data_IF_800904998984
#
_entry.id   IF_800904998984
#
_cell.length_a   1.000
_cell.length_b   1.000
_cell.length_c   1.000
_cell.angle_alpha   90.00
_cell.angle_beta   90.00
_cell.angle_gamma   90.00
#
_symmetry.space_group_name_H-M   'P 1'
#
loop_
_entity.id
_entity.type
_entity.pdbx_description
1 polymer ?
#
# COMPACT_ATOMS: atom_id res chain seq x y z
N UNK A 1 -4.57 7.76 -23.89
CA UNK A 1 -5.20 7.11 -23.53
C UNK A 1 -5.01 6.54 -21.77
N UNK A 2 -6.13 7.75 -20.90
CA UNK A 2 -5.82 7.27 -19.64
C UNK A 2 -6.57 5.97 -19.90
N UNK A 3 -5.55 5.23 -18.18
CA UNK A 3 -5.71 4.28 -18.25
C UNK A 3 -6.67 3.53 -17.45
N UNK A 4 -7.95 4.94 -17.06
CA UNK A 4 -9.45 4.86 -16.34
C UNK A 4 -10.00 3.58 -16.91
N UNK A 5 -10.52 3.51 -18.36
CA UNK A 5 -11.06 2.67 -18.90
C UNK A 5 -10.87 1.18 -18.07
N UNK A 6 -9.94 0.56 -18.04
CA UNK A 6 -9.65 -0.42 -17.20
C UNK A 6 -10.04 -0.34 -15.48
N UNK A 7 -10.32 0.78 -14.83
CA UNK A 7 -10.55 1.09 -13.35
C UNK A 7 -12.04 -0.05 -13.12
N UNK A 8 -12.22 -0.98 -12.36
CA UNK A 8 -13.41 -1.52 -11.60
C UNK A 8 -13.74 -0.82 -10.44
N UNK A 9 -14.62 -0.01 -10.62
CA UNK A 9 -15.54 0.77 -9.64
C UNK A 9 -16.23 -0.77 -8.54
N UNK A 10 -16.25 -0.11 -7.34
CA UNK A 10 -17.23 -1.04 -6.32
C UNK A 10 -16.30 -1.57 -5.20
N UNK A 11 -17.16 -2.42 -4.35
CA UNK A 11 -16.15 -3.30 -3.78
C UNK A 11 -15.21 -4.43 -4.36
N UNK A 12 -14.40 -4.46 -3.33
CA UNK A 12 -13.34 -5.60 -3.87
C UNK A 12 -13.03 -6.52 -2.75
N UNK A 13 -13.11 -8.10 -2.15
CA UNK A 13 -12.81 -9.03 -1.67
C UNK A 13 -11.16 -8.95 -1.08
N UNK A 14 -10.66 -8.72 -0.24
CA UNK A 14 -9.39 -8.54 0.03
C UNK A 14 -8.82 -10.08 1.00
N UNK A 15 -9.13 -11.10 0.33
CA UNK A 15 -8.78 -12.25 0.83
C UNK A 15 -7.15 -12.30 0.89
N UNK A 16 -6.73 -11.75 0.42
CA UNK A 16 -5.31 -12.02 0.44
C UNK A 16 -4.21 -11.10 1.77
N UNK A 17 -5.13 -10.22 2.04
CA UNK A 17 -4.55 -9.18 3.01
C UNK A 17 -4.97 -9.83 4.02
N UNK A 18 -4.25 -9.52 5.95
CA UNK A 18 -4.17 -10.14 6.91
C UNK A 18 -4.39 -8.91 8.15
N UNK A 19 -4.66 -8.68 9.21
CA UNK A 19 -5.21 -8.06 9.86
C UNK A 19 -4.40 -8.54 11.16
N UNK A 20 -3.33 -7.32 11.26
CA UNK A 20 -2.25 -7.44 12.30
C UNK A 20 -2.68 -6.25 13.49
N UNK A 21 -3.17 -6.41 14.90
CA UNK A 21 -3.70 -5.44 15.89
C UNK A 21 -2.35 -5.03 16.65
N UNK A 22 -1.33 -3.97 16.78
CA UNK A 22 -0.91 -3.33 17.84
C UNK A 22 -1.31 -3.54 18.69
N UNK A 23 -1.32 -4.44 19.96
CA UNK A 23 -2.00 -3.91 20.97
C UNK A 23 -1.13 -3.47 22.15
N UNK A 24 -1.31 -2.15 22.33
CA UNK A 24 -1.11 -1.51 23.49
C UNK A 24 -1.23 -0.20 23.96
N UNK A 25 -0.92 1.07 24.68
CA UNK A 25 -1.15 2.37 24.67
C UNK A 25 -1.33 2.78 23.21
N UNK A 26 -2.25 4.07 22.95
CA UNK A 26 -2.89 4.32 21.59
C UNK A 26 -1.77 5.08 21.39
N UNK A 27 -1.46 6.19 22.10
CA UNK A 27 0.06 7.29 22.11
C UNK A 27 1.50 6.32 21.99
N UNK A 28 1.71 5.03 22.57
CA UNK A 28 2.64 4.39 22.64
C UNK A 28 2.81 3.50 21.03
N UNK A 29 1.58 2.93 20.46
CA UNK A 29 1.86 2.35 19.43
C UNK A 29 2.02 3.60 18.39
N UNK A 30 1.46 4.59 18.41
CA UNK A 30 1.50 5.94 17.50
C UNK A 30 2.98 6.20 17.40
N UNK A 31 3.87 6.30 18.65
CA UNK A 31 5.17 6.45 18.55
C UNK A 31 5.81 5.53 17.85
N UNK A 32 5.89 4.36 18.66
CA UNK A 32 6.32 2.82 17.78
C UNK A 32 6.12 3.32 16.08
N UNK A 33 5.30 3.45 15.27
CA UNK A 33 4.84 3.56 13.71
C UNK A 33 5.76 4.72 13.54
N UNK A 34 5.32 5.61 14.12
CA UNK A 34 5.90 7.38 13.86
C UNK A 34 7.74 6.90 14.06
N UNK A 35 8.45 6.05 14.34
CA UNK A 35 9.67 5.93 14.27
C UNK A 35 10.25 4.78 13.57
N UNK A 36 8.98 3.86 12.57
CA UNK A 36 9.30 2.95 11.92
C UNK A 36 8.89 3.49 10.44
N UNK A 37 7.60 3.78 10.07
CA UNK A 37 7.16 3.36 9.18
C UNK A 37 7.12 4.93 8.35
N UNK A 38 6.90 5.01 7.07
CA UNK A 38 7.06 6.00 5.95
C UNK A 38 6.01 7.18 6.02
N UNK A 39 4.86 6.80 6.44
CA UNK A 39 3.62 7.62 6.72
C UNK A 39 3.38 8.02 7.83
N UNK A 40 3.03 9.53 8.20
CA UNK A 40 2.68 10.28 9.21
C UNK A 40 1.41 9.79 10.07
N UNK A 41 1.78 8.67 10.83
CA UNK A 41 0.86 8.26 11.93
C UNK A 41 0.49 9.10 12.60
N UNK A 42 1.01 10.05 13.52
CA UNK A 42 0.46 11.74 14.02
C UNK A 42 -0.80 11.84 13.89
N UNK A 43 -1.17 11.81 12.48
CA UNK A 43 -2.44 12.45 11.84
C UNK A 43 -3.72 11.46 11.76
N UNK A 44 -3.21 9.84 11.78
CA UNK A 44 -4.32 9.12 11.70
C UNK A 44 -5.82 9.52 12.61
N UNK A 45 -6.77 9.36 12.30
CA UNK A 45 -8.17 9.36 12.76
C UNK A 45 -8.79 8.80 12.40
N UNK A 46 -9.58 9.05 13.61
CA UNK A 46 -11.12 7.70 12.99
C UNK A 46 -11.72 7.77 11.64
N UNK A 47 -12.07 7.10 11.12
CA UNK A 47 -12.57 6.94 9.43
C UNK A 47 -11.29 7.17 8.48
N UNK A 48 -10.14 7.55 9.14
CA UNK A 48 -9.03 7.88 7.84
C UNK A 48 -8.02 6.29 8.08
N UNK A 49 -7.61 5.83 7.38
CA UNK A 49 -6.39 5.45 6.92
C UNK A 49 -5.44 5.94 6.51
N UNK A 50 -3.99 5.01 6.26
CA UNK A 50 -3.08 5.27 5.49
C UNK A 50 -2.06 4.27 4.77
N UNK A 51 -1.97 5.02 3.89
CA UNK A 51 -1.33 3.95 2.80
C UNK A 51 0.41 4.60 3.49
N UNK A 52 1.03 2.80 3.97
CA UNK A 52 2.66 2.94 4.15
C UNK A 52 3.52 2.15 3.73
N UNK A 53 5.17 2.33 4.17
CA UNK A 53 5.93 1.41 3.95
C UNK A 53 6.36 1.29 5.04
N UNK A 54 7.06 0.01 5.11
CA UNK A 54 8.46 -0.03 6.30
C UNK A 54 9.41 -0.48 5.24
N UNK A 55 10.92 0.59 5.81
CA UNK A 55 12.43 0.34 5.11
C UNK A 55 13.09 -0.04 5.95
N UNK A 56 13.97 -0.12 5.58
CA UNK A 56 15.14 -0.39 6.11
C UNK A 56 16.06 0.86 6.18
N UNK A 57 17.48 0.47 7.22
CA UNK A 57 18.46 1.73 7.25
C UNK A 57 19.13 2.32 6.10
N UNK A 58 18.66 1.54 4.85
CA UNK A 58 19.43 2.13 3.52
C UNK A 58 18.07 2.59 2.83
N UNK A 59 17.16 2.84 3.33
CA UNK A 59 15.74 3.29 2.51
C UNK A 59 15.22 2.45 1.56
N UNK A 60 15.78 1.36 1.41
CA UNK A 60 15.08 0.20 0.94
C UNK A 60 12.99 -0.60 1.21
N UNK A 61 12.78 -0.33 0.74
CA UNK A 61 11.36 -1.20 1.00
C UNK A 61 11.20 -2.53 1.28
N UNK A 62 10.83 -2.84 2.39
CA UNK A 62 11.07 -4.14 3.20
C UNK A 62 9.20 -4.53 2.74
N UNK A 63 8.53 -3.81 2.92
CA UNK A 63 7.01 -3.89 3.08
C UNK A 63 5.94 -2.96 3.39
N UNK A 64 4.94 -3.10 1.69
CA UNK A 64 4.01 -2.20 2.03
C UNK A 64 2.63 -2.77 2.86
N UNK A 65 1.85 -2.10 3.51
CA UNK A 65 0.69 -2.05 3.86
C UNK A 65 -0.14 -1.15 4.08
N UNK A 66 -1.45 -0.63 4.73
CA UNK A 66 -2.29 -0.03 4.62
C UNK A 66 -2.65 0.04 6.44
N UNK A 67 -2.70 1.14 6.97
CA UNK A 67 -2.84 1.78 8.52
C UNK A 67 -4.30 1.93 8.56
N UNK A 68 -4.64 1.25 9.90
CA UNK A 68 -6.41 1.92 9.74
C UNK A 68 -6.59 1.86 11.41
N UNK A 69 -7.46 2.79 11.11
CA UNK A 69 -7.95 2.90 12.68
C UNK A 69 -9.66 2.73 12.57
N UNK A 70 -9.61 0.99 13.25
CA UNK A 70 -11.06 0.56 13.49
C UNK A 70 -11.58 0.29 14.56
N UNK A 71 -12.30 0.84 15.40
CA UNK A 71 -12.79 0.83 16.81
C UNK A 71 -11.91 1.59 17.91
N UNK A 72 -11.04 2.03 17.39
CA UNK A 72 -10.21 2.62 18.21
C UNK A 72 -9.13 1.50 18.03
N UNK A 73 -8.68 0.29 17.46
CA UNK A 73 -7.46 0.13 17.57
C UNK A 73 -6.98 0.21 15.86
N UNK A 74 -5.41 0.23 16.55
CA UNK A 74 -4.96 0.24 15.32
C UNK A 74 -4.42 -1.16 14.59
N UNK A 75 -4.88 -0.73 12.93
CA UNK A 75 -4.64 -2.13 12.53
C UNK A 75 -3.57 -1.97 11.35
N UNK A 76 -2.74 -3.04 10.64
CA UNK A 76 -2.06 -2.90 9.73
C UNK A 76 -2.79 -4.16 8.50
N UNK A 77 -3.32 -3.74 7.54
CA UNK A 77 -4.01 -4.49 6.08
C UNK A 77 -2.39 -4.49 5.61
N UNK A 78 -2.27 -5.90 5.40
CA UNK A 78 -1.25 -6.33 4.66
C UNK A 78 -0.78 -7.78 4.16
N UNK A 79 -0.34 -7.36 2.68
CA UNK A 79 -0.12 -9.10 2.24
C UNK A 79 -0.01 -9.84 2.93
N UNK A 80 -0.42 -11.37 2.76
CA UNK A 80 0.18 -12.00 3.53
C UNK A 80 1.42 -12.92 3.51
N UNK A 81 2.12 -12.82 2.18
CA UNK A 81 3.58 -12.73 1.75
C UNK A 81 4.42 -12.07 2.41
N UNK A 82 3.89 -10.72 2.73
CA UNK A 82 4.89 -9.80 3.42
C UNK A 82 4.85 -9.85 5.10
N UNK A 83 3.75 -10.28 5.70
CA UNK A 83 3.23 -10.42 7.04
C UNK A 83 4.41 -10.62 8.32
N UNK A 84 5.21 -11.61 7.70
CA UNK A 84 6.42 -12.43 8.71
C UNK A 84 7.27 -11.17 8.27
N UNK A 85 7.63 -10.87 6.94
CA UNK A 85 8.89 -9.76 6.85
C UNK A 85 8.53 -8.13 7.80
N UNK A 86 7.07 -8.45 7.84
CA UNK A 86 6.82 -6.86 8.99
C UNK A 86 6.71 -7.25 10.47
N UNK A 87 6.50 -8.05 10.68
CA UNK A 87 6.80 -8.97 12.25
C UNK A 87 7.82 -8.90 12.73
N UNK A 88 8.82 -9.73 11.59
CA UNK A 88 10.27 -9.71 11.89
C UNK A 88 11.11 -8.62 12.55
N UNK A 89 10.51 -7.33 11.26
CA UNK A 89 11.44 -6.37 11.54
C UNK A 89 11.03 -5.54 12.98
N UNK A 90 9.35 -5.38 12.91
CA UNK A 90 9.08 -5.10 14.34
C UNK A 90 9.00 -5.31 15.49
N UNK A 91 9.42 -6.39 15.91
CA UNK A 91 9.42 -7.16 16.62
C UNK A 91 10.90 -6.63 17.35
N UNK A 92 12.01 -6.76 16.64
CA UNK A 92 12.96 -5.49 17.48
C UNK A 92 12.78 -4.22 18.32
N UNK A 93 11.57 -3.71 17.85
CA UNK A 93 11.25 -1.73 18.33
C UNK A 93 10.11 -2.36 19.19
N UNK A 94 9.10 -3.23 18.76
CA UNK A 94 7.83 -3.24 19.64
C UNK A 94 7.93 -3.12 21.12
N UNK A 95 9.12 -3.73 21.73
CA UNK A 95 8.83 -4.08 22.97
C UNK A 95 9.36 -2.58 23.91
N UNK A 96 10.21 -2.05 23.37
CA UNK A 96 10.46 -0.98 23.88
C UNK A 96 9.61 0.48 24.21
N UNK A 97 8.27 0.02 23.41
CA UNK A 97 7.33 0.60 23.30
C UNK A 97 6.10 0.28 23.99
N UNK A 98 6.12 -0.90 24.68
CA UNK A 98 5.25 -1.60 25.43
C UNK A 98 4.03 -2.31 24.64
N UNK A 99 4.15 -2.08 23.12
CA UNK A 99 3.57 -2.51 22.16
C UNK A 99 3.63 -4.26 21.72
N UNK A 100 2.86 -4.88 21.54
CA UNK A 100 2.62 -6.49 20.94
C UNK A 100 2.03 -6.46 19.89
N UNK A 101 2.05 -7.12 19.11
CA UNK A 101 1.65 -6.96 17.56
C UNK A 101 1.12 -8.90 17.34
N UNK A 102 -0.23 -8.73 17.15
CA UNK A 102 -1.04 -9.89 17.21
C UNK A 102 -2.16 -9.75 15.52
N UNK A 103 -2.12 -11.57 15.59
CA UNK A 103 -3.21 -11.22 14.67
C UNK A 103 -4.29 -11.16 14.64
N UNK A 104 -5.51 -10.54 14.08
CA UNK A 104 -6.90 -9.66 14.38
C UNK A 104 -7.83 -10.56 13.42
N UNK A 105 -8.94 -11.30 14.09
CA UNK A 105 -9.91 -12.18 12.78
C UNK A 105 -11.11 -10.69 12.43
N UNK A 106 -10.26 -10.03 11.22
CA UNK A 106 -11.06 -9.48 10.29
C UNK A 106 -11.09 -10.12 9.02
N UNK A 107 -11.58 -10.17 8.20
CA UNK A 107 -11.96 -9.08 6.75
C UNK A 107 -11.35 -7.66 6.22
N UNK A 108 -11.17 -7.99 5.05
CA UNK A 108 -11.30 -6.62 4.62
C UNK A 108 -11.50 -6.38 3.02
N UNK A 109 -12.91 -5.27 3.19
CA UNK A 109 -13.30 -5.00 1.65
C UNK A 109 -12.52 -3.59 1.26
N UNK A 110 -12.09 -3.45 0.11
CA UNK A 110 -11.64 -2.41 -0.52
C UNK A 110 -12.89 -2.18 -1.03
N UNK A 111 -12.65 -0.39 -1.53
CA UNK A 111 -13.89 -0.04 -2.34
C UNK A 111 -12.89 1.25 -3.28
N UNK A 112 -13.33 0.82 -4.73
CA UNK A 112 -12.76 1.93 -5.25
C UNK A 112 -13.93 2.70 -5.94
N UNK A 113 -14.14 4.71 -5.38
CA UNK A 113 -15.11 4.94 -6.04
C UNK A 113 -14.65 6.13 -6.51
N UNK A 114 -16.11 6.92 -7.95
CA UNK A 114 -15.52 8.00 -8.50
C UNK A 114 -14.91 9.12 -7.05
N UNK A 115 -13.70 9.96 -7.08
CA UNK A 115 -14.08 11.13 -6.33
C UNK A 115 -14.75 11.77 -5.40
N UNK A 116 -15.27 11.95 -4.53
CA UNK A 116 -15.92 12.62 -3.91
C UNK A 116 -17.68 11.86 -3.57
N UNK A 117 -17.48 10.60 -4.14
CA UNK A 117 -18.39 9.43 -3.29
C UNK A 117 -18.36 9.37 -2.20
N UNK A 118 -19.82 9.28 -1.64
CA UNK A 118 -19.86 9.11 -0.44
C UNK A 118 -19.36 7.69 0.56
N UNK A 119 -19.05 7.33 1.50
CA UNK A 119 -18.36 6.17 2.02
C UNK A 119 -19.03 5.84 2.52
N UNK A 120 -19.37 4.45 2.47
CA UNK A 120 -19.77 3.87 4.59
C UNK A 120 -19.40 4.38 5.27
N UNK A 121 -20.35 3.81 6.40
CA UNK A 121 -19.45 3.98 8.66
C UNK A 121 -18.87 3.51 8.11
N UNK A 122 -17.45 3.40 8.87
CA UNK A 122 -16.63 2.94 9.18
C UNK A 122 -15.18 2.31 8.07
N UNK A 123 -15.87 2.90 7.06
CA UNK A 123 -14.92 3.34 6.06
C UNK A 123 -13.85 4.02 6.18
N UNK A 124 -12.70 3.36 5.83
CA UNK A 124 -11.67 4.32 5.85
C UNK A 124 -10.80 4.69 4.80
N UNK A 125 -10.97 5.72 4.64
CA UNK A 125 -10.08 6.55 3.10
C UNK A 125 -8.52 5.94 3.11
N UNK A 126 -7.85 5.66 2.54
CA UNK A 126 -6.74 5.37 2.36
C UNK A 126 -5.54 6.32 1.45
N UNK A 127 -6.65 6.33 -0.01
CA UNK A 127 -5.59 7.15 -1.05
C UNK A 127 -7.10 7.82 -1.67
N UNK A 128 -6.45 9.40 -1.75
CA UNK A 128 -7.43 9.80 -3.21
C UNK A 128 -6.78 10.33 -4.25
N UNK A 129 -7.15 10.10 -5.26
CA UNK A 129 -6.26 10.30 -6.25
C UNK A 129 -7.60 10.76 -7.09
N UNK A 130 -7.05 11.62 -8.45
CA UNK A 130 -7.52 12.50 -9.58
C UNK A 130 -9.25 11.64 -9.84
N UNK A 131 -8.80 10.21 -9.77
CA UNK A 131 -9.91 9.78 -11.03
C UNK A 131 -10.58 8.87 -10.12
N UNK A 132 -10.03 8.29 -8.65
CA UNK A 132 -11.05 7.75 -7.55
C UNK A 132 -10.40 7.87 -6.74
N UNK A 133 -11.44 7.48 -5.61
CA UNK A 133 -10.76 7.23 -4.06
C UNK A 133 -10.65 6.14 -3.85
N UNK A 134 -9.70 5.61 -2.80
CA UNK A 134 -9.94 4.33 -2.54
C UNK A 134 -9.87 4.57 -1.33
N UNK A 135 -10.80 3.03 -0.58
CA UNK A 135 -10.88 3.29 0.49
C UNK A 135 -10.62 1.54 1.40
N UNK A 136 -10.74 1.20 2.42
CA UNK A 136 -10.51 -0.34 3.45
C UNK A 136 -11.98 -0.06 4.45
N UNK A 137 -13.06 -1.08 4.35
CA UNK A 137 -13.52 -1.69 5.39
C UNK A 137 -13.41 -2.83 5.86
N UNK A 138 -12.69 -2.52 7.78
CA UNK A 138 -12.27 -3.71 8.19
C UNK A 138 -13.72 -4.04 8.47
N UNK A 139 -14.15 -5.44 8.36
CA UNK A 139 -15.87 -6.34 8.85
C UNK A 139 -15.15 -7.63 9.86
N UNK A 140 -15.77 -7.87 10.88
CA UNK A 140 -16.24 -9.08 11.25
C UNK A 140 -17.55 -9.77 11.02
N UNK A 141 -18.17 -9.25 10.20
CA UNK A 141 -19.37 -10.05 9.23
C UNK A 141 -19.29 -10.42 8.47
N UNK A 142 -19.32 -11.42 7.93
CA UNK A 142 -19.33 -12.49 7.04
C UNK A 142 -20.32 -12.58 5.91
N UNK A 143 -21.59 -11.97 6.52
CA UNK A 143 -22.55 -11.34 5.84
C UNK A 143 -22.41 -10.32 4.72
N UNK A 144 -22.12 -9.37 5.58
CA UNK A 144 -21.85 -8.14 4.80
C UNK A 144 -20.53 -7.83 4.19
N UNK A 145 -19.64 -9.02 4.41
CA UNK A 145 -18.34 -9.24 3.23
C UNK A 145 -19.29 -10.22 1.84
N UNK A 146 -19.70 -10.73 2.10
CA UNK A 146 -20.80 -11.37 0.59
C UNK A 146 -21.80 -10.44 -0.26
N UNK A 147 -22.28 -9.70 0.60
CA UNK A 147 -22.79 -9.03 0.24
C UNK A 147 -22.23 -8.08 -0.87
N UNK A 148 -21.31 -7.73 -0.34
CA UNK A 148 -21.13 -6.30 -1.00
C UNK A 148 -20.18 -6.75 -1.55
N UNK A 149 -19.44 -8.06 -2.01
CA UNK A 149 -18.34 -8.34 -3.02
C UNK A 149 -18.66 -9.18 -3.87
N UNK A 150 -19.64 -9.62 -4.32
CA UNK A 150 -20.40 -10.69 -4.96
C UNK A 150 -19.67 -10.94 -6.17
N UNK A 151 -18.83 -10.10 -6.98
CA UNK A 151 -18.67 -9.91 -8.33
C UNK A 151 -17.20 -9.91 -8.88
N UNK A 152 -16.61 -9.46 -7.43
CA UNK A 152 -15.00 -8.88 -7.91
C UNK A 152 -13.81 -9.28 -7.85
N UNK A 153 -13.01 -10.28 -8.62
CA UNK A 153 -11.86 -10.75 -8.17
C UNK A 153 -10.87 -9.98 -7.58
N UNK A 154 -10.03 -10.55 -6.68
CA UNK A 154 -9.06 -10.15 -6.02
C UNK A 154 -8.25 -9.81 -6.92
N UNK A 155 -7.83 -9.99 -7.88
CA UNK A 155 -7.18 -9.23 -9.31
C UNK A 155 -7.46 -7.56 -9.57
N UNK A 156 -8.61 -7.92 -9.48
CA UNK A 156 -8.94 -6.41 -10.01
C UNK A 156 -8.27 -5.16 -8.76
N UNK A 157 -8.64 -5.62 -7.77
CA UNK A 157 -8.25 -4.75 -6.62
C UNK A 157 -7.01 -3.83 -7.01
N UNK A 158 -6.17 -5.09 -6.73
CA UNK A 158 -4.49 -5.11 -7.24
C UNK A 158 -4.27 -4.42 -8.52
N UNK A 159 -4.87 -4.56 -9.69
CA UNK A 159 -5.14 -3.59 -11.36
C UNK A 159 -5.68 -2.28 -10.37
N UNK A 160 -6.74 -2.39 -10.07
CA UNK A 160 -7.05 -0.94 -9.27
C UNK A 160 -5.43 -0.04 -8.64
N UNK A 161 -5.42 -0.35 -8.01
CA UNK A 161 -4.02 0.15 -6.92
C UNK A 161 -2.80 0.56 -8.03
N UNK A 162 -2.37 -0.47 -9.29
CA UNK A 162 -1.67 -0.18 -9.92
C UNK A 162 -1.63 0.96 -11.27
N UNK A 163 -3.10 0.87 -11.74
CA UNK A 163 -3.81 2.03 -12.32
C UNK A 163 -3.90 3.53 -11.83
N UNK A 164 -3.66 3.46 -10.44
CA UNK A 164 -3.61 4.61 -9.66
C UNK A 164 -1.78 5.07 -9.63
N UNK A 165 -1.09 4.82 -10.02
CA UNK A 165 0.30 4.15 -9.73
C UNK A 165 0.57 3.60 -8.26
N UNK A 166 -0.43 3.05 -7.51
CA UNK A 166 0.05 2.31 -6.65
C UNK A 166 0.81 1.21 -6.46
N UNK A 167 2.05 1.28 -6.83
CA UNK A 167 3.28 -0.02 -7.29
C UNK A 167 3.40 -0.82 -5.74
N UNK A 168 2.54 -1.76 -5.40
CA UNK A 168 3.03 -2.39 -4.63
C UNK A 168 3.76 -3.75 -4.51
N UNK A 169 4.79 -3.98 -3.78
CA UNK A 169 6.05 -4.85 -4.02
C UNK A 169 5.04 -6.17 -3.71
N UNK A 170 6.02 -6.92 -3.93
CA UNK A 170 5.72 -8.53 -3.44
C UNK A 170 6.88 -8.92 -3.06
N UNK A 171 7.14 -10.09 -2.01
CA UNK A 171 7.93 -10.55 -1.06
C UNK A 171 9.15 -10.61 -1.85
N UNK A 172 9.27 -11.43 -3.13
CA UNK A 172 10.39 -10.97 -4.35
C UNK A 172 10.97 -9.95 -4.32
N UNK A 173 10.35 -8.77 -4.51
CA UNK A 173 10.84 -7.45 -4.28
C UNK A 173 11.08 -6.88 -2.97
N UNK A 174 10.95 -7.46 -2.10
CA UNK A 174 11.61 -7.08 -0.53
C UNK A 174 13.32 -6.31 -0.47
N UNK A 175 13.14 -5.70 -0.17
CA UNK A 175 14.42 -4.97 0.05
C UNK A 175 15.47 -4.75 -0.93
N UNK A 176 14.71 -4.80 -2.20
CA UNK A 176 15.15 -3.99 -3.53
C UNK A 176 15.24 -2.93 -4.09
N UNK A 177 14.40 -2.22 -3.92
CA UNK A 177 13.66 -0.91 -4.53
C UNK A 177 13.39 0.42 -3.93
N UNK A 178 13.99 1.47 -3.36
CA UNK A 178 13.10 3.13 -2.32
C UNK A 178 12.28 3.03 -2.70
N UNK A 179 11.66 3.94 -1.77
CA UNK A 179 10.26 4.76 -2.76
C UNK A 179 10.22 5.21 -3.75
N UNK A 180 11.12 6.19 -4.18
CA UNK A 180 11.04 7.07 -5.09
C UNK A 180 11.17 6.57 -6.19
N UNK A 181 11.85 5.42 -6.65
CA UNK A 181 12.02 4.16 -7.72
C UNK A 181 10.72 3.43 -7.81
N UNK A 182 9.70 3.45 -6.78
CA UNK A 182 8.53 2.81 -6.82
C UNK A 182 7.12 3.76 -7.04
N UNK A 183 7.76 4.96 -6.83
CA UNK A 183 7.15 6.38 -7.12
C UNK A 183 6.03 6.51 -5.90
N UNK A 184 6.23 5.87 -4.40
CA UNK A 184 5.77 5.56 -3.95
C UNK A 184 6.05 6.81 -2.74
N UNK A 185 7.00 7.56 -2.89
CA UNK A 185 7.50 8.79 -2.20
C UNK A 185 6.17 9.74 -2.35
N UNK A 186 4.84 9.29 -3.37
CA UNK A 186 3.52 10.38 -3.53
C UNK A 186 2.94 10.30 -2.64
N UNK A 187 2.72 8.81 -2.57
CA UNK A 187 1.15 8.54 -1.49
C UNK A 187 1.73 7.67 -0.48
N UNK A 188 2.90 7.19 -0.17
CA UNK A 188 3.15 6.33 0.81
C UNK A 188 4.32 7.01 2.41
N UNK A 189 5.20 8.16 1.46
CA UNK A 189 5.81 8.32 2.69
C UNK A 189 5.57 10.29 2.81
N UNK A 190 5.82 10.43 4.22
CA UNK A 190 5.54 11.65 4.75
C UNK A 190 7.05 12.36 5.00
N UNK A 191 7.55 13.32 4.06
CA UNK A 191 8.72 14.37 4.50
C UNK A 191 8.38 15.47 5.69
N UNK A 192 7.29 15.66 5.50
CA UNK A 192 6.66 16.68 7.04
C UNK A 192 6.67 16.05 8.75
N UNK A 193 6.80 14.58 8.70
CA UNK A 193 7.08 13.78 9.85
C UNK A 193 8.62 13.94 10.16
N UNK A 194 8.48 13.46 11.84
CA UNK A 194 9.83 13.36 12.78
C UNK A 194 10.75 12.28 12.15
N UNK A 195 11.80 12.12 12.86
CA UNK A 195 12.57 10.67 12.31
C UNK A 195 12.02 9.37 12.41
N UNK A 196 12.14 8.67 11.06
CA UNK A 196 11.65 7.56 10.64
C UNK A 196 12.91 6.60 10.11
N UNK A 197 12.76 5.39 10.23
CA UNK A 197 13.70 4.93 9.73
C UNK A 197 14.19 4.89 8.36
N UNK A 198 15.31 4.41 7.76
CA UNK A 198 15.51 4.61 6.64
C UNK A 198 15.76 6.47 6.04
N UNK A 199 14.84 7.15 6.90
CA UNK A 199 14.39 8.51 6.46
C UNK A 199 15.69 9.48 5.17
N UNK A 200 17.08 9.47 6.26
CA UNK A 200 18.27 10.34 5.53
C UNK A 200 18.42 10.01 4.17
N UNK A 201 18.43 8.49 3.83
CA UNK A 201 18.56 8.19 2.53
C UNK A 201 17.24 8.97 1.60
N UNK A 202 15.86 8.29 2.29
CA UNK A 202 14.91 8.61 1.28
C UNK A 202 14.78 10.55 1.25
N UNK A 203 14.91 11.26 2.01
CA UNK A 203 14.93 12.62 2.40
C UNK A 203 16.08 13.65 1.48
N UNK A 204 17.28 12.57 1.31
CA UNK A 204 18.43 13.11 0.47
C UNK A 204 17.98 12.16 -1.18
N UNK A 205 17.39 11.36 -1.32
CA UNK A 205 16.67 11.17 -2.55
C UNK A 205 15.82 12.15 -3.16
N UNK A 206 14.95 13.18 -2.36
CA UNK A 206 13.68 13.57 -2.54
C UNK A 206 14.39 15.38 -2.47
N UNK A 207 15.52 15.70 -1.89
CA UNK A 207 15.59 17.02 -2.03
C UNK A 207 17.49 17.37 -2.64
N UNK A 208 17.60 16.01 -3.33
CA UNK A 208 19.33 16.02 -3.73
C UNK A 208 19.37 15.24 -4.84
N UNK A 209 18.39 13.98 -4.82
CA UNK A 209 18.62 13.13 -5.85
C UNK A 209 18.48 13.63 -7.26
N UNK A 210 19.27 12.71 -8.19
CA UNK A 210 18.89 12.19 -9.26
C UNK A 210 18.00 11.40 -9.90
N UNK A 211 16.79 10.44 -9.57
CA UNK A 211 16.22 9.63 -9.71
C UNK A 211 16.77 9.43 -11.12
N UNK A 212 17.32 8.20 -11.85
CA UNK A 212 17.49 7.88 -12.77
C UNK A 212 17.05 6.74 -13.51
N UNK A 213 16.01 5.95 -12.01
CA UNK A 213 14.85 4.53 -12.64
C UNK A 213 14.09 4.96 -11.94
N UNK A 214 12.70 4.43 -12.61
CA UNK A 214 11.63 4.46 -11.72
C UNK A 214 10.41 3.23 -12.06
N UNK A 215 9.66 3.58 -11.59
CA UNK A 215 8.47 2.53 -12.04
C UNK A 215 7.19 2.88 -12.75
N UNK A 216 6.58 2.76 -13.92
CA UNK A 216 5.73 2.92 -14.89
C UNK A 216 4.69 1.29 -15.04
N UNK A 217 3.65 2.11 -15.05
CA UNK A 217 2.22 0.75 -15.62
C UNK A 217 2.59 0.90 -17.07
N UNK A 218 3.10 -0.16 -17.65
CA UNK A 218 3.30 -0.53 -19.26
C UNK A 218 1.66 -1.39 -19.17
N UNK A 219 1.00 -1.19 -20.15
CA UNK A 219 -0.37 -1.80 -20.71
C UNK A 219 0.32 -2.69 -22.27
N UNK A 220 0.22 -3.69 -22.51
CA UNK A 220 0.56 -4.61 -23.39
C UNK A 220 0.04 -5.49 -23.69
N UNK A 221 0.03 -6.24 -25.06
CA UNK A 221 -0.67 -7.55 -25.50
C UNK A 221 0.27 -8.92 -25.50
N UNK A 222 1.29 -8.49 -25.47
CA UNK A 222 2.18 -9.97 -25.21
C UNK A 222 3.01 -9.55 -23.96
N UNK A 223 3.69 -10.59 -23.13
CA UNK A 223 4.34 -11.18 -22.40
C UNK A 223 6.04 -10.39 -22.63
N UNK A 224 5.89 -10.73 -23.63
CA UNK A 224 7.75 -10.64 -24.43
C UNK A 224 7.91 -9.04 -24.40
N UNK A 225 6.49 -8.10 -24.73
CA UNK A 225 6.73 -6.39 -24.56
C UNK A 225 7.93 -6.13 -23.50
N UNK A 226 7.18 -7.06 -22.26
CA UNK A 226 8.53 -5.93 -21.53
C UNK A 226 9.28 -7.00 -20.46
N UNK A 227 9.82 -7.83 -21.50
CA UNK A 227 10.78 -8.91 -20.96
C UNK A 227 11.93 -8.32 -20.52
N UNK A 228 12.18 -6.95 -21.20
CA UNK A 228 14.00 -5.94 -21.14
C UNK A 228 13.57 -5.30 -19.55
N UNK A 229 12.04 -5.39 -18.69
CA UNK A 229 11.80 -4.56 -17.52
C UNK A 229 11.92 -5.46 -16.32
N UNK A 230 12.93 -4.84 -15.42
CA UNK A 230 12.09 -5.65 -14.21
C UNK A 230 10.40 -5.52 -13.86
N UNK A 231 9.87 -6.63 -13.52
CA UNK A 231 8.82 -6.57 -13.20
C UNK A 231 8.22 -6.27 -11.66
N UNK A 232 7.36 -5.56 -11.18
CA UNK A 232 7.21 -5.42 -9.60
C UNK A 232 6.39 -5.98 -9.69
N UNK A 233 6.42 -6.57 -8.15
CA UNK A 233 4.51 -7.44 -8.01
C UNK A 233 4.53 -8.43 -9.33
N UNK A 234 3.08 -8.45 -9.66
CA UNK A 234 2.56 -9.51 -10.45
C UNK A 234 1.77 -8.99 -11.65
N UNK A 235 2.20 -9.21 -12.88
CA UNK A 235 1.38 -9.22 -14.14
C UNK A 235 0.09 -9.61 -13.64
N UNK A 236 -0.74 -8.61 -14.19
CA UNK A 236 -1.91 -8.53 -13.99
C UNK A 236 -2.90 -8.98 -15.80
N UNK A 237 -3.82 -9.54 -15.80
CA UNK A 237 -4.45 -9.90 -17.47
C UNK A 237 -5.96 -9.17 -16.87
N UNK A 238 -6.24 -8.37 -18.19
CA UNK A 238 -7.46 -7.89 -18.09
C UNK A 238 -7.98 -7.40 -19.42
N UNK A 239 -8.98 -7.86 -19.46
CA UNK A 239 -9.90 -7.18 -21.38
C UNK A 239 -8.60 -7.63 -22.20
N UNK A 240 -8.21 -9.03 -22.27
CA UNK A 240 -7.27 -9.46 -23.33
C UNK A 240 -5.61 -8.66 -23.07
N UNK A 241 -5.41 -7.80 -22.10
CA UNK A 241 -4.46 -7.30 -22.09
C UNK A 241 -3.77 -7.25 -20.36
N UNK A 242 -2.41 -7.39 -20.65
CA UNK A 242 -1.33 -7.50 -19.58
C UNK A 242 -1.27 -5.97 -18.74
N UNK A 243 -1.16 -6.17 -17.55
CA UNK A 243 -0.81 -4.71 -16.67
C UNK A 243 0.53 -5.31 -16.04
N UNK A 244 1.45 -4.61 -16.69
CA UNK A 244 3.25 -4.62 -15.60
C UNK A 244 3.48 -3.45 -15.21
N UNK A 245 3.44 -3.59 -13.53
CA UNK A 245 4.79 -2.45 -13.05
C UNK A 245 6.30 -2.58 -13.36
N UNK A 246 6.28 -2.05 -14.36
CA UNK A 246 8.16 -2.03 -15.09
C UNK A 246 9.15 -1.03 -14.23
N UNK A 247 10.39 -1.48 -13.92
CA UNK A 247 11.33 -1.02 -13.08
C UNK A 247 12.06 -0.37 -14.96
N UNK A 248 12.13 0.57 -14.53
CA UNK A 248 12.82 1.09 -16.42
C UNK A 248 13.70 2.59 -16.27
N UNK A 249 14.60 2.90 -16.80
CA UNK A 249 14.96 4.11 -17.09
C UNK A 249 14.27 5.14 -17.13
N UNK A 250 14.29 6.28 -16.35
CA UNK A 250 12.85 7.40 -16.40
C UNK A 250 12.86 8.17 -17.60
N UNK A 251 13.52 8.67 -18.63
CA UNK A 251 13.52 8.78 -19.59
C UNK A 251 13.26 7.60 -20.75
N UNK A 252 12.75 6.67 -20.64
CA UNK A 252 12.23 5.71 -21.38
C UNK A 252 10.41 5.94 -21.42
N UNK A 253 10.32 6.27 -20.11
CA UNK A 253 8.64 6.73 -19.33
C UNK A 253 8.57 7.94 -19.83
N UNK A 254 8.93 8.94 -19.41
CA UNK A 254 8.76 10.14 -20.12
C UNK A 254 8.54 10.80 -21.81
N UNK A 255 8.64 9.56 -22.59
CA UNK A 255 8.05 9.79 -24.02
C UNK A 255 6.47 9.98 -24.36
#
# INVERSE_FOLDING_TARGET
MKNIDYLTFGAHQLGQLKALHLEGDFDSVINLLQGQVTSDCSKLKDGEGQASALCDEKGFVLCNFDILLYKKLVLIAIDNELENIFLDEMKKFAPFYKVAIKPFDVAFIGWIRKPHEDMLPNEQLIMMADDAQVSILASSDNKEIAENTKDTAAMSWSLNRKLLEDHIIQKKDSGKFRPHELMQHISRVSFSKGCFRGQEIIARMEYLGKQKKQTALLVHASIDEVHKFEIIGQTITSKSKYFSSCMGPKDIFNR
#
